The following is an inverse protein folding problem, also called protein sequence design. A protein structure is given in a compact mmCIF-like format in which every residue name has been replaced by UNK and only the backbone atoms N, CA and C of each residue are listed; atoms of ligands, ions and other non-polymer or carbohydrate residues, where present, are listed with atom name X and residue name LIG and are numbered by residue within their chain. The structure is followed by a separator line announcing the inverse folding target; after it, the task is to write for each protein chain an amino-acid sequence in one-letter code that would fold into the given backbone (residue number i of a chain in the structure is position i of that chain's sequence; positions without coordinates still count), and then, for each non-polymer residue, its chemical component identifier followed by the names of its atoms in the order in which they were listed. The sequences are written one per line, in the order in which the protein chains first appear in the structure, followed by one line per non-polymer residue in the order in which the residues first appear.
data_IF_083676697494
#
_entry.id   IF_083676697494
#
_cell.length_a   1.000
_cell.length_b   1.000
_cell.length_c   1.000
_cell.angle_alpha   90.00
_cell.angle_beta   90.00
_cell.angle_gamma   90.00
#
_symmetry.space_group_name_H-M   'P 1'
#
loop_
_entity.id
_entity.type
_entity.pdbx_description
1 polymer ?
#
# COMPACT_ATOMS: atom_id res chain seq x y z
N UNK A 1 19.57 -35.11 -9.47
CA UNK A 1 19.59 -37.31 -9.21
C UNK A 1 20.01 -37.36 -8.12
N UNK A 2 18.84 -38.38 -7.45
CA UNK A 2 17.67 -38.70 -7.24
C UNK A 2 17.07 -38.38 -6.07
N UNK A 3 15.56 -39.09 -6.08
CA UNK A 3 15.04 -38.21 -4.72
C UNK A 3 14.72 -39.45 -3.60
N UNK A 4 14.68 -39.24 -2.80
CA UNK A 4 13.97 -40.38 -1.50
C UNK A 4 12.52 -39.72 -1.07
N UNK A 5 11.22 -40.86 -1.25
CA UNK A 5 10.45 -40.75 -0.12
C UNK A 5 10.28 -41.85 0.35
N UNK A 6 9.71 -41.69 1.48
CA UNK A 6 9.22 -42.64 2.14
C UNK A 6 9.27 -44.29 2.98
N UNK A 7 8.95 -44.46 3.90
CA UNK A 7 8.32 -45.66 4.61
C UNK A 7 8.19 -45.63 6.37
N UNK A 8 6.64 -45.41 6.26
CA UNK A 8 6.11 -45.63 7.56
C UNK A 8 5.96 -47.28 8.31
N UNK A 9 6.57 -47.68 9.58
CA UNK A 9 6.21 -48.92 10.04
C UNK A 9 5.49 -48.34 11.77
N UNK A 10 3.97 -48.77 11.64
CA UNK A 10 3.17 -49.12 12.56
C UNK A 10 3.45 -50.17 13.63
N UNK A 11 3.41 -49.86 14.89
CA UNK A 11 3.14 -51.43 15.68
C UNK A 11 2.07 -50.76 16.11
N UNK A 12 1.07 -51.88 16.24
CA UNK A 12 -0.05 -51.97 16.44
C UNK A 12 0.40 -53.44 18.30
N UNK A 13 -0.20 -53.21 19.49
CA UNK A 13 -0.76 -54.50 20.24
C UNK A 13 -1.93 -54.76 20.68
N UNK A 14 -2.76 -55.53 20.54
CA UNK A 14 -4.09 -55.97 20.78
C UNK A 14 -3.39 -57.42 22.18
N UNK A 15 -4.05 -56.96 23.16
CA UNK A 15 -4.16 -58.25 23.91
C UNK A 15 -5.63 -57.94 24.56
N UNK A 16 -5.99 -58.97 24.80
CA UNK A 16 -7.40 -59.56 24.49
C UNK A 16 -7.78 -60.25 26.07
N UNK A 17 -9.68 -60.37 25.63
CA UNK A 17 -10.42 -61.07 27.08
C UNK A 17 -10.29 -60.85 28.88
N UNK A 18 -11.79 -60.97 29.29
CA UNK A 18 -13.01 -61.34 28.98
C UNK A 18 -14.24 -60.53 30.15
N UNK A 19 -15.41 -60.47 30.05
CA UNK A 19 -16.34 -60.40 30.31
C UNK A 19 -16.36 -60.64 31.96
N UNK A 20 -17.48 -59.95 32.28
CA UNK A 20 -18.72 -60.39 32.88
C UNK A 20 -20.01 -58.86 33.59
N UNK A 21 -21.13 -59.27 33.35
CA UNK A 21 -22.22 -58.65 33.94
C UNK A 21 -22.66 -57.58 34.39
N UNK A 22 -23.38 -56.67 33.84
CA UNK A 22 -24.26 -56.04 34.76
C UNK A 22 -25.20 -56.50 35.22
N UNK A 23 -26.32 -56.25 36.21
CA UNK A 23 -26.49 -54.46 36.22
C UNK A 23 -27.04 -53.61 37.53
N UNK A 24 -26.96 -52.94 37.27
CA UNK A 24 -28.07 -51.68 38.18
C UNK A 24 -28.43 -49.98 38.29
N UNK A 25 -29.32 -49.76 37.49
CA UNK A 25 -29.35 -48.31 37.58
C UNK A 25 -29.57 -47.88 38.82
N UNK A 26 -29.17 -46.40 39.50
CA UNK A 26 -29.47 -45.38 39.93
C UNK A 26 -29.36 -44.56 39.28
N UNK A 27 -30.32 -43.67 38.99
CA UNK A 27 -30.20 -42.24 38.75
C UNK A 27 -30.10 -41.31 39.67
N UNK A 28 -29.35 -40.50 39.63
CA UNK A 28 -29.22 -38.96 40.09
C UNK A 28 -28.91 -37.87 39.45
N UNK A 29 -29.46 -37.43 39.03
CA UNK A 29 -29.78 -35.78 38.59
C UNK A 29 -28.73 -35.10 39.45
N UNK A 30 -27.52 -34.59 38.88
CA UNK A 30 -26.73 -33.34 39.01
C UNK A 30 -27.19 -32.91 37.47
N UNK A 31 -27.87 -31.35 37.97
CA UNK A 31 -28.20 -30.61 36.78
C UNK A 31 -26.83 -29.86 36.12
N UNK A 32 -27.36 -29.58 34.90
CA UNK A 32 -26.56 -28.56 34.48
C UNK A 32 -26.46 -27.00 34.97
N UNK A 33 -25.14 -26.71 35.73
CA UNK A 33 -24.77 -25.47 35.80
C UNK A 33 -23.58 -25.47 35.34
N UNK A 34 -23.63 -24.20 34.54
CA UNK A 34 -22.41 -23.27 33.41
C UNK A 34 -21.05 -23.76 32.93
N UNK A 35 -21.69 -24.51 31.78
CA UNK A 35 -20.70 -23.68 30.51
C UNK A 35 -21.23 -22.40 30.27
N UNK A 36 -20.66 -21.53 30.76
CA UNK A 36 -20.29 -19.90 30.34
C UNK A 36 -20.10 -19.91 28.52
N UNK A 37 -20.61 -19.25 27.54
CA UNK A 37 -20.40 -19.37 26.56
C UNK A 37 -19.27 -18.91 25.84
N UNK A 38 -18.54 -19.29 25.31
CA UNK A 38 -16.79 -19.28 24.97
C UNK A 38 -17.21 -18.30 24.27
N UNK A 39 -16.45 -17.27 25.30
CA UNK A 39 -16.45 -15.60 24.65
C UNK A 39 -16.05 -15.45 23.53
N UNK A 40 -16.75 -14.63 22.65
CA UNK A 40 -15.61 -14.51 21.32
C UNK A 40 -13.92 -13.97 21.55
N UNK A 41 -13.36 -14.26 20.77
CA UNK A 41 -11.62 -13.53 20.49
C UNK A 41 -12.18 -12.09 20.77
N UNK A 42 -11.38 -11.32 21.61
CA UNK A 42 -11.00 -9.70 21.70
C UNK A 42 -10.95 -8.88 20.42
N UNK A 43 -10.01 -9.67 19.60
CA UNK A 43 -9.67 -9.57 18.60
C UNK A 43 -11.04 -9.17 17.07
N UNK A 44 -11.76 -10.13 17.08
CA UNK A 44 -13.09 -10.25 16.65
C UNK A 44 -14.24 -9.87 16.84
N UNK A 45 -14.07 -9.26 18.17
CA UNK A 45 -15.37 -7.73 18.69
C UNK A 45 -15.19 -6.61 18.19
N UNK A 46 -13.27 -6.29 18.10
CA UNK A 46 -12.85 -5.22 17.62
C UNK A 46 -13.15 -4.93 16.56
N UNK A 47 -13.29 -5.69 15.64
CA UNK A 47 -13.16 -5.70 13.97
C UNK A 47 -14.43 -5.57 13.74
N UNK A 48 -15.54 -6.12 14.66
CA UNK A 48 -17.12 -6.02 14.25
C UNK A 48 -17.63 -4.93 14.70
N UNK A 49 -16.83 -4.63 15.86
CA UNK A 49 -18.02 -2.77 16.55
C UNK A 49 -17.36 -1.92 16.22
N UNK A 50 -18.57 -1.00 15.66
CA UNK A 50 -18.44 0.08 14.80
C UNK A 50 -18.70 1.24 15.47
N UNK A 51 -19.01 1.48 16.71
CA UNK A 51 -19.50 2.73 17.43
C UNK A 51 -17.86 2.86 18.34
N UNK A 52 -17.15 4.13 17.91
CA UNK A 52 -16.54 4.53 18.90
C UNK A 52 -15.98 4.28 20.05
N UNK A 53 -17.05 4.78 21.00
CA UNK A 53 -16.94 4.69 22.54
C UNK A 53 -16.94 3.32 22.92
N UNK A 54 -17.84 2.66 22.31
CA UNK A 54 -17.85 0.82 22.42
C UNK A 54 -16.72 0.44 22.12
N UNK A 55 -15.86 0.86 20.95
CA UNK A 55 -14.68 -0.05 20.88
C UNK A 55 -13.36 0.39 21.74
N UNK A 56 -13.59 1.86 21.89
CA UNK A 56 -12.68 1.96 22.84
C UNK A 56 -12.83 1.89 24.62
N UNK A 57 -13.83 1.23 24.93
CA UNK A 57 -14.02 0.67 26.22
C UNK A 57 -13.48 -1.00 26.08
N UNK A 58 -13.90 -1.52 25.01
CA UNK A 58 -13.53 -2.80 24.36
C UNK A 58 -11.94 -2.96 24.10
N UNK A 59 -11.15 -1.88 24.07
CA UNK A 59 -10.19 -1.98 23.73
C UNK A 59 -9.17 -1.62 25.07
N UNK A 60 -9.58 -0.57 25.66
CA UNK A 60 -9.66 -0.23 27.46
C UNK A 60 -10.03 -1.94 28.21
N UNK A 61 -10.70 -2.55 28.06
CA UNK A 61 -11.20 -3.62 28.74
C UNK A 61 -9.85 -5.00 28.35
N UNK A 62 -9.85 -4.68 27.54
CA UNK A 62 -8.65 -5.73 27.19
C UNK A 62 -6.76 -5.12 26.97
N UNK A 63 -6.71 -4.13 27.59
CA UNK A 63 -5.09 -3.54 27.62
C UNK A 63 -4.01 -4.17 28.09
N UNK A 64 -4.68 -5.44 28.96
CA UNK A 64 -3.32 -6.30 29.08
C UNK A 64 -3.12 -7.64 28.89
N UNK A 65 -4.22 -7.95 27.85
CA UNK A 65 -4.38 -9.32 26.86
C UNK A 65 -3.50 -8.90 25.75
N UNK A 66 -2.12 -9.61 25.79
CA UNK A 66 -1.41 -9.68 24.59
C UNK A 66 -1.42 -9.53 23.67
N UNK A 67 -2.74 -10.54 23.43
CA UNK A 67 -3.01 -11.21 21.79
C UNK A 67 -3.44 -9.62 21.19
N UNK A 68 -4.34 -9.00 22.12
CA UNK A 68 -4.46 -7.39 21.45
C UNK A 68 -3.65 -6.77 21.09
N UNK A 69 -2.89 -6.49 22.28
CA UNK A 69 -1.98 -5.30 22.23
C UNK A 69 -0.78 -5.37 20.95
N UNK A 70 -0.31 -6.79 21.23
CA UNK A 70 0.80 -7.16 19.82
C UNK A 70 0.60 -7.00 18.95
N UNK A 71 -0.84 -7.23 18.54
CA UNK A 71 -1.43 -7.35 17.09
C UNK A 71 -1.80 -6.18 16.27
N UNK A 72 -0.50 -5.43 15.68
CA UNK A 72 -0.23 -4.33 15.10
C UNK A 72 -1.46 -3.43 13.98
N UNK A 73 -1.44 -4.60 13.66
CA UNK A 73 -3.16 -4.13 13.17
C UNK A 73 -4.42 -3.85 13.63
N UNK A 74 -4.49 -4.72 14.90
CA UNK A 74 -6.59 -4.73 15.46
C UNK A 74 -5.91 -2.94 16.15
N UNK A 75 -4.69 -2.42 16.71
CA UNK A 75 -3.86 -1.33 17.09
C UNK A 75 -4.11 -0.20 16.44
N UNK A 76 -3.55 -0.18 14.89
CA UNK A 76 -3.76 0.39 14.17
C UNK A 76 -5.14 0.68 13.67
N UNK A 77 -6.37 0.06 13.12
CA UNK A 77 -7.48 0.38 12.95
C UNK A 77 -8.35 0.53 13.75
N UNK A 78 -7.88 0.79 15.69
CA UNK A 78 -8.44 1.40 16.64
C UNK A 78 -8.39 2.26 16.53
N UNK A 79 -7.34 3.12 16.41
CA UNK A 79 -6.70 4.06 16.39
C UNK A 79 -6.97 5.14 15.27
N UNK A 80 -7.25 4.71 13.89
CA UNK A 80 -7.58 5.36 12.53
C UNK A 80 -9.09 5.41 12.65
N UNK A 81 -9.85 4.44 13.62
CA UNK A 81 -10.99 4.38 13.60
C UNK A 81 -11.64 5.47 14.89
N UNK A 82 -11.15 5.34 16.04
CA UNK A 82 -10.84 6.59 17.16
C UNK A 82 -10.58 8.41 15.93
N UNK A 83 -9.97 8.36 15.54
CA UNK A 83 -9.09 9.39 15.13
C UNK A 83 -10.04 10.13 13.55
N UNK A 84 -10.79 9.13 12.96
CA UNK A 84 -12.07 9.43 12.09
C UNK A 84 -13.00 9.41 12.42
N UNK A 85 -13.29 9.34 13.81
CA UNK A 85 -14.13 10.13 14.75
C UNK A 85 -14.59 11.21 15.31
N UNK A 86 -12.88 11.52 15.43
CA UNK A 86 -12.73 13.09 16.12
C UNK A 86 -12.42 12.74 17.48
N UNK A 87 -12.05 11.58 18.09
CA UNK A 87 -11.99 11.00 19.32
C UNK A 87 -10.46 11.13 19.91
N UNK A 88 -9.88 12.23 19.36
CA UNK A 88 -8.71 12.86 20.12
C UNK A 88 -8.10 12.30 21.51
N UNK A 89 -8.97 12.40 22.39
CA UNK A 89 -9.05 12.23 24.01
C UNK A 89 -8.66 10.99 24.36
N UNK A 90 -9.98 9.73 23.60
CA UNK A 90 -9.20 8.14 23.74
C UNK A 90 -8.40 7.85 23.17
N UNK A 91 -7.77 8.14 21.90
CA UNK A 91 -6.51 7.67 21.37
C UNK A 91 -5.22 8.11 22.79
N UNK A 92 -5.56 9.27 23.18
CA UNK A 92 -4.34 9.98 24.07
C UNK A 92 -4.80 8.92 25.21
N UNK A 93 -6.06 8.95 25.87
CA UNK A 93 -5.76 7.83 27.30
C UNK A 93 -5.33 6.53 26.81
N UNK A 94 -5.65 6.03 25.77
CA UNK A 94 -5.41 4.37 25.31
C UNK A 94 -4.18 4.62 25.13
N UNK A 95 -3.33 5.73 24.35
CA UNK A 95 -2.00 5.36 24.48
C UNK A 95 -0.72 5.73 25.18
N UNK A 96 -1.51 6.48 26.29
CA UNK A 96 -0.88 7.26 27.35
C UNK A 96 -0.54 5.84 27.94
N UNK A 97 -1.94 5.21 28.45
CA UNK A 97 -2.16 4.24 29.55
C UNK A 97 -0.97 3.14 29.38
N UNK A 98 -0.61 2.67 27.84
CA UNK A 98 0.29 1.57 26.99
C UNK A 98 1.54 1.30 27.21
N UNK A 99 2.23 3.43 27.19
CA UNK A 99 3.42 3.38 27.84
C UNK A 99 3.96 3.27 29.16
N UNK A 100 3.71 3.14 30.43
CA UNK A 100 4.26 2.44 31.33
C UNK A 100 4.56 0.94 31.63
N UNK A 101 3.55 0.34 30.77
CA UNK A 101 3.44 -1.45 30.88
C UNK A 101 4.41 -1.77 30.02
N UNK A 102 5.12 -3.62 30.59
CA UNK A 102 6.31 -3.42 30.55
C UNK A 102 6.75 -3.92 28.88
N UNK A 103 5.69 -3.39 27.85
CA UNK A 103 5.79 -3.53 26.53
C UNK A 103 6.45 -1.80 25.93
N UNK A 104 6.10 -1.51 26.88
CA UNK A 104 6.86 0.04 26.65
C UNK A 104 8.16 -0.11 26.87
N UNK A 105 8.93 -0.65 27.37
CA UNK A 105 10.50 -0.96 27.74
C UNK A 105 11.02 -1.43 26.56
N UNK A 106 9.95 -1.84 25.69
CA UNK A 106 11.07 -2.13 24.25
C UNK A 106 10.85 -0.69 22.70
N UNK A 107 11.84 -0.96 22.42
CA UNK A 107 11.93 0.52 21.53
C UNK A 107 10.68 0.09 20.34
N UNK A 108 10.61 -1.43 20.19
CA UNK A 108 9.53 -1.63 18.75
C UNK A 108 8.23 -1.20 19.04
N UNK A 109 7.90 -1.03 19.99
CA UNK A 109 6.62 -0.59 20.85
C UNK A 109 6.42 0.61 21.28
N UNK A 110 6.81 1.33 21.35
CA UNK A 110 6.96 3.37 21.45
C UNK A 110 6.84 3.32 20.61
N UNK A 111 8.06 2.89 18.99
CA UNK A 111 8.30 3.29 17.92
C UNK A 111 6.70 3.23 17.10
N UNK A 112 6.24 1.98 17.74
CA UNK A 112 4.64 1.99 17.45
C UNK A 112 3.93 2.68 17.60
N UNK A 113 3.98 3.34 18.76
CA UNK A 113 3.00 4.11 19.28
C UNK A 113 3.20 5.74 18.96
N UNK A 114 4.76 5.96 18.46
CA UNK A 114 5.09 7.32 17.71
C UNK A 114 4.35 7.22 16.47
N UNK A 115 4.23 6.58 15.64
CA UNK A 115 3.70 6.29 14.32
C UNK A 115 2.02 6.08 14.64
N UNK A 116 1.36 6.05 15.74
CA UNK A 116 0.38 6.02 15.56
C UNK A 116 -1.02 7.36 15.83
N UNK A 117 0.18 8.23 17.10
CA UNK A 117 0.03 9.04 16.83
C UNK A 117 0.04 10.19 16.13
N UNK A 118 1.12 10.14 15.14
CA UNK A 118 1.38 10.65 13.72
C UNK A 118 0.25 10.10 12.48
N UNK A 119 -0.16 8.98 12.70
CA UNK A 119 -1.15 8.24 11.49
C UNK A 119 -2.88 9.32 12.45
N UNK A 120 -3.03 9.43 13.58
CA UNK A 120 -4.05 10.72 14.45
C UNK A 120 -4.09 11.86 13.88
N UNK A 121 -2.88 12.46 13.47
CA UNK A 121 -2.53 13.65 13.39
C UNK A 121 -1.81 14.55 15.02
N UNK A 122 -1.94 13.48 15.82
CA UNK A 122 -1.19 13.75 17.00
C UNK A 122 0.14 14.40 17.69
N UNK A 123 0.91 15.30 16.29
CA UNK A 123 2.49 15.27 15.71
C UNK A 123 3.07 15.68 17.14
N UNK A 124 2.31 16.51 18.04
CA UNK A 124 2.84 17.19 19.29
C UNK A 124 2.86 15.68 20.44
N UNK A 125 2.24 14.62 20.68
CA UNK A 125 2.35 13.75 21.42
C UNK A 125 3.14 12.58 20.74
N UNK A 126 3.52 12.45 19.41
CA UNK A 126 4.37 11.63 19.20
C UNK A 126 5.45 11.78 19.56
N UNK A 127 5.87 13.40 19.09
CA UNK A 127 7.39 14.08 19.54
C UNK A 127 7.21 14.00 21.13
N UNK A 128 6.42 14.39 21.80
CA UNK A 128 6.99 14.19 23.44
C UNK A 128 7.10 12.56 23.46
N UNK A 129 6.57 11.58 22.94
CA UNK A 129 6.61 10.43 23.44
C UNK A 129 8.07 9.73 22.86
N UNK A 130 8.94 10.29 21.62
CA UNK A 130 10.02 10.40 21.48
C UNK A 130 10.76 10.89 22.68
N UNK A 131 11.03 11.90 22.86
CA UNK A 131 11.69 12.60 24.23
C UNK A 131 11.21 12.12 24.65
N UNK A 132 10.64 11.57 25.50
CA UNK A 132 9.70 10.83 27.03
C UNK A 132 10.62 9.62 26.94
N UNK A 133 10.90 8.89 25.77
CA UNK A 133 10.68 6.94 26.04
C UNK A 133 12.07 6.97 27.41
N UNK A 134 13.05 7.96 27.65
CA UNK A 134 13.96 6.95 28.65
C UNK A 134 12.97 7.47 30.25
N UNK A 135 11.45 8.13 30.27
CA UNK A 135 10.94 8.25 31.57
C UNK A 135 10.57 6.82 31.69
N UNK A 136 9.91 6.03 30.62
CA UNK A 136 9.78 4.32 30.51
C UNK A 136 10.91 3.53 30.02
N UNK A 137 12.40 3.47 30.79
CA UNK A 137 13.38 2.57 30.49
C UNK A 137 13.34 1.98 29.19
N UNK A 138 13.20 3.12 28.47
CA UNK A 138 13.36 2.74 27.13
C UNK A 138 14.42 3.46 26.24
N UNK A 139 15.63 2.96 25.63
CA UNK A 139 16.53 3.79 25.28
C UNK A 139 16.03 3.75 23.56
N UNK A 140 16.77 5.26 23.16
CA UNK A 140 16.36 5.77 21.90
C UNK A 140 17.56 5.16 20.91
N UNK A 141 17.14 4.28 19.73
CA UNK A 141 18.23 4.17 18.47
C UNK A 141 17.78 4.84 17.66
N UNK A 142 18.53 5.06 16.32
CA UNK A 142 18.03 5.46 14.78
C UNK A 142 16.41 4.97 14.59
N UNK A 143 16.24 3.45 14.71
CA UNK A 143 14.78 3.10 14.59
C UNK A 143 13.56 4.60 15.19
N UNK A 144 13.88 4.82 16.61
CA UNK A 144 12.70 5.74 17.27
C UNK A 144 13.10 7.32 16.70
N UNK A 145 14.32 7.73 16.42
CA UNK A 145 14.46 8.84 15.82
C UNK A 145 14.09 8.82 14.23
N UNK A 146 14.03 7.63 13.31
CA UNK A 146 13.41 7.41 12.33
C UNK A 146 11.88 7.47 12.23
N UNK A 147 11.23 6.97 12.77
CA UNK A 147 9.64 7.29 13.35
C UNK A 147 9.84 8.74 13.60
N UNK A 148 10.13 8.96 14.61
CA UNK A 148 9.63 10.63 15.06
C UNK A 148 9.94 11.62 13.26
N UNK A 149 10.96 11.26 12.61
CA UNK A 149 11.48 12.20 11.54
C UNK A 149 10.26 11.98 10.69
N UNK A 150 9.68 10.64 10.48
CA UNK A 150 8.41 10.10 9.54
C UNK A 150 7.09 10.65 9.97
N UNK A 151 6.69 11.04 11.29
CA UNK A 151 5.94 11.77 11.84
C UNK A 151 5.95 13.41 11.37
N UNK A 152 7.40 13.57 11.51
CA UNK A 152 7.78 15.50 11.23
C UNK A 152 7.32 15.56 9.84
N UNK A 153 8.44 14.36 9.04
CA UNK A 153 8.09 14.85 7.51
C UNK A 153 6.61 14.66 6.60
N UNK A 154 5.28 13.85 7.33
CA UNK A 154 4.20 14.06 7.27
C UNK A 154 3.71 15.60 7.27
N UNK A 155 3.58 16.67 8.10
CA UNK A 155 3.07 17.63 8.67
C UNK A 155 3.57 18.90 7.47
N UNK A 156 4.72 18.41 6.67
CA UNK A 156 5.84 19.15 5.63
C UNK A 156 5.97 20.67 5.79
N UNK A 157 6.13 20.43 7.51
CA UNK A 157 6.77 22.45 8.09
C UNK A 157 8.39 21.58 8.27
N UNK A 158 8.97 22.37 7.75
CA UNK A 158 10.26 22.23 6.95
C UNK A 158 11.17 22.48 8.42
N UNK A 159 10.75 23.81 8.77
CA UNK A 159 11.23 24.32 9.99
C UNK A 159 11.62 23.40 11.29
N UNK A 160 10.29 22.41 11.42
CA UNK A 160 10.11 21.47 12.36
C UNK A 160 11.11 20.15 12.32
N UNK A 161 11.23 20.45 10.65
CA UNK A 161 11.89 19.18 10.77
C UNK A 161 13.79 19.11 10.58
N UNK A 162 14.04 20.76 10.07
CA UNK A 162 15.16 21.20 10.22
C UNK A 162 16.03 21.09 11.45
N UNK A 163 15.06 21.60 12.39
CA UNK A 163 15.06 21.75 13.87
C UNK A 163 15.38 20.30 14.23
N UNK A 164 14.59 18.65 14.29
CA UNK A 164 14.61 17.92 15.11
C UNK A 164 15.89 17.51 14.16
N UNK A 165 16.56 17.53 12.94
CA UNK A 165 17.62 16.92 12.72
C UNK A 165 18.89 17.37 13.19
N UNK A 166 18.71 18.60 13.37
CA UNK A 166 19.92 19.00 13.87
C UNK A 166 20.31 19.12 15.28
N UNK A 167 18.81 18.89 16.37
CA UNK A 167 18.92 18.65 17.39
C UNK A 167 18.92 17.45 18.27
N UNK A 168 18.11 16.26 17.74
CA UNK A 168 17.70 15.67 18.66
C UNK A 168 18.82 14.35 18.16
N UNK A 169 19.26 14.26 17.05
CA UNK A 169 20.58 12.90 16.67
C UNK A 169 21.40 13.54 18.04
N UNK A 170 21.73 14.75 17.36
CA UNK A 170 23.20 15.46 18.66
C UNK A 170 23.16 15.14 20.16
N UNK A 171 21.96 15.65 20.21
CA UNK A 171 21.52 15.59 22.06
C UNK A 171 21.72 13.90 22.65
N UNK A 172 21.48 13.16 21.57
CA UNK A 172 20.76 11.75 21.94
C UNK A 172 22.58 10.96 21.67
N UNK A 173 23.57 11.62 20.63
CA UNK A 173 24.17 10.70 20.59
C UNK A 173 23.95 9.87 19.26
N UNK A 174 22.90 9.95 18.29
CA UNK A 174 22.66 8.78 17.90
C UNK A 174 23.42 9.19 16.06
N UNK A 175 23.81 9.29 15.41
CA UNK A 175 24.03 8.42 14.01
C UNK A 175 23.05 8.36 12.91
N UNK A 176 22.41 9.13 12.01
CA UNK A 176 21.43 9.01 11.11
C UNK A 176 21.97 7.76 10.05
N UNK A 177 21.30 7.04 9.60
CA UNK A 177 21.53 6.18 8.52
C UNK A 177 20.85 6.30 7.28
N UNK A 178 21.00 5.51 6.59
CA UNK A 178 20.21 5.62 4.94
C UNK A 178 18.86 6.06 4.57
N UNK A 179 17.80 5.21 5.75
CA UNK A 179 16.92 5.29 5.89
C UNK A 179 16.95 6.77 6.68
N UNK A 180 16.86 7.35 7.50
CA UNK A 180 16.89 8.57 8.24
C UNK A 180 17.11 9.58 6.81
N UNK A 181 18.28 9.80 6.00
CA UNK A 181 18.71 10.58 5.07
C UNK A 181 17.53 10.55 4.18
N UNK A 182 16.99 8.99 3.62
CA UNK A 182 15.92 8.80 2.61
C UNK A 182 14.62 9.33 3.08
N UNK A 183 14.19 9.44 4.55
CA UNK A 183 12.97 9.98 4.77
C UNK A 183 13.34 11.61 4.51
N UNK A 184 14.43 12.35 5.17
CA UNK A 184 14.77 13.22 5.08
C UNK A 184 14.87 13.95 3.11
N UNK A 185 15.13 13.70 2.66
CA UNK A 185 15.23 13.80 0.71
C UNK A 185 13.74 13.53 0.76
N UNK A 186 13.13 12.52 0.91
CA UNK A 186 11.56 12.40 0.02
C UNK A 186 10.92 13.47 0.63
N UNK A 187 11.28 13.97 1.61
CA UNK A 187 10.38 15.05 2.37
C UNK A 187 10.77 16.83 1.93
N UNK A 188 12.38 16.88 1.52
CA UNK A 188 12.55 17.91 0.98
C UNK A 188 12.30 17.88 -0.33
N UNK A 189 11.93 17.08 -0.80
CA UNK A 189 11.68 16.42 -2.61
C UNK A 189 10.26 16.92 -2.58
N UNK A 190 9.10 16.52 -1.53
CA UNK A 190 7.85 16.70 -1.57
C UNK A 190 7.47 18.30 -1.24
N UNK A 191 7.92 18.75 -0.54
CA UNK A 191 8.37 20.14 -0.28
C UNK A 191 8.67 21.55 -1.62
N UNK A 192 9.53 20.66 -2.14
CA UNK A 192 10.03 21.71 -3.61
C UNK A 192 11.25 21.59 -3.59
N UNK A 193 11.99 21.42 -2.36
CA UNK A 193 13.18 22.17 -2.31
C UNK A 193 14.16 21.22 -2.59
N UNK A 194 14.38 20.76 -3.79
CA UNK A 194 15.21 19.95 -4.45
C UNK A 194 16.62 20.29 -4.25
N UNK A 195 17.54 21.33 -4.68
CA UNK A 195 18.59 21.74 -4.33
C UNK A 195 19.23 21.66 -2.95
N UNK A 196 18.03 21.36 -2.10
CA UNK A 196 18.90 21.20 -0.46
C UNK A 196 18.71 19.66 -0.24
N UNK A 197 17.50 19.17 -0.82
CA UNK A 197 17.83 17.54 -1.15
C UNK A 197 18.73 17.07 -1.73
N UNK A 198 19.32 17.78 -3.11
CA UNK A 198 20.33 16.94 -3.51
C UNK A 198 21.69 17.44 -2.84
N UNK A 199 22.19 18.64 -2.21
CA UNK A 199 22.58 18.87 -1.44
C UNK A 199 22.98 17.66 -0.05
N UNK A 200 22.05 17.58 0.68
CA UNK A 200 21.74 16.53 1.65
C UNK A 200 22.77 15.11 1.12
N UNK A 201 22.25 14.64 -0.08
CA UNK A 201 22.95 13.20 -0.76
C UNK A 201 24.29 13.70 -0.74
N UNK A 202 24.88 14.70 -1.13
CA UNK A 202 26.10 15.00 -1.29
C UNK A 202 26.79 15.27 0.19
N UNK A 203 26.31 15.84 0.72
CA UNK A 203 26.81 15.91 2.38
C UNK A 203 26.83 14.48 3.20
N UNK A 204 25.85 13.45 2.61
CA UNK A 204 25.25 12.17 3.13
C UNK A 204 27.42 11.26 3.30
N UNK A 205 27.08 11.63 1.51
CA UNK A 205 28.48 10.32 0.97
C UNK A 205 29.64 11.38 1.64
N UNK A 206 30.13 12.33 1.34
CA UNK A 206 30.83 12.88 2.80
C UNK A 206 31.18 12.53 3.73
N UNK A 207 29.84 12.51 4.69
CA UNK A 207 30.48 12.00 6.03
C UNK A 207 29.97 10.25 5.92
N UNK A 208 30.51 9.73 4.80
CA UNK A 208 30.71 7.98 4.97
C UNK A 208 29.03 7.51 4.76
N UNK A 209 28.15 8.02 4.62
CA UNK A 209 27.11 7.27 3.88
C UNK A 209 26.81 7.51 2.52
N UNK A 210 26.60 6.04 2.37
CA UNK A 210 26.59 5.93 0.51
C UNK A 210 24.74 6.38 0.06
N UNK A 211 24.76 7.10 -0.68
CA UNK A 211 23.33 6.94 -1.00
C UNK A 211 23.09 5.64 -1.90
N UNK A 212 22.07 5.55 -1.57
CA UNK A 212 21.22 3.68 -2.33
C UNK A 212 20.07 4.40 -3.55
N UNK A 213 19.95 3.16 -4.05
CA UNK A 213 19.16 3.10 -4.97
C UNK A 213 17.42 3.69 -4.70
N UNK A 214 17.69 4.27 -3.51
CA UNK A 214 16.38 4.76 -2.97
C UNK A 214 16.20 6.56 -2.67
N UNK A 215 17.67 6.70 -2.68
CA UNK A 215 18.06 8.18 -2.85
C UNK A 215 17.80 8.74 -4.28
N UNK A 216 18.99 8.11 -5.13
CA UNK A 216 18.58 8.53 -6.56
C UNK A 216 17.11 8.52 -7.36
N UNK A 217 16.48 7.24 -6.95
CA UNK A 217 15.20 7.27 -7.57
C UNK A 217 14.55 8.05 -7.05
N UNK A 218 14.11 8.55 -6.04
CA UNK A 218 14.11 9.62 -5.44
C UNK A 218 14.03 11.08 -5.99
N UNK A 219 15.41 11.30 -6.16
CA UNK A 219 15.66 12.60 -6.33
C UNK A 219 15.38 12.77 -7.64
N UNK A 220 15.60 11.57 -8.60
CA UNK A 220 15.37 11.93 -9.94
C UNK A 220 13.84 11.76 -10.17
N UNK A 221 12.97 11.13 -9.52
CA UNK A 221 11.19 11.54 -9.72
C UNK A 221 11.37 12.77 -9.61
N UNK A 222 12.23 13.34 -8.18
CA UNK A 222 11.42 14.71 -7.90
C UNK A 222 11.76 15.93 -9.22
N UNK A 223 13.35 15.67 -9.85
CA UNK A 223 13.88 17.10 -10.91
C UNK A 223 12.85 16.68 -12.05
N UNK A 224 12.78 15.31 -12.23
CA UNK A 224 11.51 15.09 -13.59
C UNK A 224 10.00 15.82 -13.28
N UNK A 225 9.71 15.37 -12.19
CA UNK A 225 8.57 15.70 -12.02
C UNK A 225 8.69 17.83 -12.09
N UNK A 226 9.67 18.39 -11.76
CA UNK A 226 9.79 19.73 -11.80
C UNK A 226 10.46 20.24 -13.06
N UNK A 227 10.55 19.59 -14.21
CA UNK A 227 10.89 19.95 -15.33
C UNK A 227 12.44 19.92 -15.39
N UNK A 228 13.51 19.62 -14.32
CA UNK A 228 14.75 19.87 -14.28
C UNK A 228 15.38 18.31 -14.63
N UNK A 229 15.02 18.35 -16.27
CA UNK A 229 15.72 16.96 -16.80
C UNK A 229 16.75 17.16 -17.04
N UNK A 230 17.66 17.78 -16.99
CA UNK A 230 19.23 17.60 -17.10
C UNK A 230 19.65 16.73 -15.95
N UNK A 231 19.42 17.35 -14.64
CA UNK A 231 19.96 16.95 -13.34
C UNK A 231 19.28 15.50 -12.80
N UNK A 232 17.59 14.89 -13.35
CA UNK A 232 17.51 13.75 -13.45
C UNK A 232 18.48 12.86 -13.86
N UNK A 233 18.85 13.53 -15.24
CA UNK A 233 19.30 12.51 -15.99
C UNK A 233 21.03 12.36 -15.92
N UNK A 234 21.50 13.72 -15.29
CA UNK A 234 23.06 13.54 -14.35
C UNK A 234 22.83 12.26 -13.35
N UNK A 235 21.57 12.52 -12.50
CA UNK A 235 21.51 11.55 -11.14
C UNK A 235 21.45 10.21 -11.52
N UNK A 236 20.85 9.68 -12.85
CA UNK A 236 20.92 8.43 -13.31
C UNK A 236 22.43 8.34 -13.69
N UNK A 237 23.46 9.07 -14.39
CA UNK A 237 24.82 8.36 -14.83
C UNK A 237 25.55 8.31 -13.36
N UNK A 238 25.19 9.16 -12.54
CA UNK A 238 25.92 9.30 -11.17
C UNK A 238 25.46 8.30 -10.58
N UNK A 239 24.66 7.26 -10.36
CA UNK A 239 24.15 6.29 -9.98
C UNK A 239 24.86 5.14 -10.52
N UNK A 240 24.61 4.75 -11.72
CA UNK A 240 25.85 3.70 -12.45
C UNK A 240 26.92 4.11 -12.14
N UNK A 241 27.94 5.15 -12.40
CA UNK A 241 29.25 5.74 -11.93
C UNK A 241 29.79 4.97 -10.77
N UNK A 242 28.48 5.33 -9.82
CA UNK A 242 28.62 4.88 -8.33
C UNK A 242 28.61 2.93 -7.95
N UNK A 243 28.16 2.44 -9.10
CA UNK A 243 27.89 1.29 -8.66
C UNK A 243 26.37 0.66 -8.77
N UNK A 244 25.90 1.99 -8.09
CA UNK A 244 24.53 1.56 -7.65
C UNK A 244 23.73 1.23 -9.02
N UNK A 245 23.10 -0.05 -8.56
CA UNK A 245 22.39 -0.31 -10.19
C UNK A 245 20.87 0.19 -10.17
N UNK A 246 20.59 0.84 -11.27
CA UNK A 246 19.28 1.04 -11.53
C UNK A 246 18.18 -0.28 -11.10
N UNK A 247 16.93 0.14 -10.57
CA UNK A 247 15.80 -1.22 -10.26
C UNK A 247 14.97 -1.07 -11.00
N UNK A 248 13.95 -1.76 -10.77
CA UNK A 248 12.14 -1.76 -11.62
C UNK A 248 11.62 -0.44 -11.34
N UNK A 249 12.21 0.24 -9.89
CA UNK A 249 11.35 1.50 -9.27
C UNK A 249 12.16 2.85 -10.54
N UNK A 250 13.20 2.73 -10.53
CA UNK A 250 14.01 3.67 -11.20
C UNK A 250 13.49 3.86 -12.67
N UNK A 251 13.72 2.31 -13.28
CA UNK A 251 13.23 2.70 -14.63
C UNK A 251 12.03 2.77 -14.90
N UNK A 252 10.92 2.68 -14.23
CA UNK A 252 9.78 3.30 -14.15
C UNK A 252 9.39 4.72 -13.72
N UNK A 253 10.20 5.45 -13.14
CA UNK A 253 10.52 7.16 -12.95
C UNK A 253 10.98 7.41 -14.41
N UNK A 254 12.18 6.71 -15.37
CA UNK A 254 12.64 7.41 -16.32
C UNK A 254 11.24 7.30 -17.41
N UNK A 255 10.65 6.52 -17.99
CA UNK A 255 9.93 5.64 -18.56
C UNK A 255 8.27 6.80 -18.32
N UNK A 256 8.23 7.14 -16.85
CA UNK A 256 6.82 8.09 -16.76
C UNK A 256 7.12 9.03 -17.24
N UNK A 257 8.43 9.85 -16.92
CA UNK A 257 9.55 11.09 -17.59
C UNK A 257 9.10 11.11 -19.17
N UNK A 258 9.43 10.38 -19.79
CA UNK A 258 9.81 10.17 -21.08
C UNK A 258 8.04 9.90 -21.95
N UNK A 259 7.45 9.53 -21.09
CA UNK A 259 5.74 9.53 -21.29
C UNK A 259 5.73 10.71 -21.02
N UNK A 260 5.52 11.67 -20.05
CA UNK A 260 5.17 12.74 -19.85
C UNK A 260 5.39 13.82 -20.58
N UNK A 261 6.68 13.80 -21.35
CA UNK A 261 7.35 14.79 -22.06
C UNK A 261 6.83 14.36 -23.47
N UNK A 262 6.15 13.18 -23.67
CA UNK A 262 5.19 12.76 -25.42
C UNK A 262 6.69 11.58 -25.87
N UNK A 263 7.50 11.54 -25.82
CA UNK A 263 8.72 10.55 -26.24
C UNK A 263 8.27 9.08 -25.77
N UNK A 264 7.52 8.83 -26.75
CA UNK A 264 6.59 7.36 -26.28
C UNK A 264 7.72 6.52 -26.84
N UNK A 265 8.39 6.93 -28.13
CA UNK A 265 9.29 5.63 -28.42
C UNK A 265 11.19 5.28 -27.98
N UNK A 266 11.21 6.59 -26.99
CA UNK A 266 12.75 6.54 -26.40
C UNK A 266 11.69 5.80 -24.95
N UNK A 267 10.88 5.99 -24.55
CA UNK A 267 10.23 5.16 -23.53
C UNK A 267 9.80 3.65 -23.34
N UNK A 268 9.65 3.08 -24.75
CA UNK A 268 9.51 1.80 -25.27
C UNK A 268 11.00 1.36 -25.32
N UNK A 269 12.17 2.24 -25.85
CA UNK A 269 13.17 1.66 -25.98
C UNK A 269 14.32 1.44 -24.66
N UNK A 270 14.14 2.34 -23.87
CA UNK A 270 13.57 2.17 -22.15
C UNK A 270 13.88 1.21 -21.76
N UNK A 271 12.09 0.45 -21.76
CA UNK A 271 11.46 -1.07 -21.73
C UNK A 271 12.18 -2.06 -22.30
N UNK A 272 12.70 -2.24 -23.52
CA UNK A 272 13.85 -2.98 -24.44
C UNK A 272 15.08 -3.15 -23.24
N UNK A 273 15.80 -2.29 -23.42
CA UNK A 273 16.69 -2.09 -22.38
C UNK A 273 16.77 -2.72 -20.92
N UNK A 274 15.43 -2.51 -20.11
CA UNK A 274 15.10 -3.85 -18.71
C UNK A 274 15.72 -4.82 -19.17
N UNK A 275 14.36 -5.49 -20.73
CA UNK A 275 14.48 -6.94 -21.01
C UNK A 275 16.09 -7.20 -21.13
N UNK A 276 17.25 -6.65 -22.10
CA UNK A 276 18.21 -7.09 -22.30
C UNK A 276 19.24 -6.87 -20.82
N UNK A 277 19.43 -5.68 -20.01
CA UNK A 277 19.69 -5.97 -18.72
C UNK A 277 19.44 -7.14 -17.58
N UNK A 278 17.73 -7.79 -18.07
CA UNK A 278 17.64 -8.88 -17.14
C UNK A 278 16.79 -8.06 -16.18
N UNK A 279 16.20 -7.16 -16.16
CA UNK A 279 15.10 -6.47 -15.50
C UNK A 279 13.93 -6.61 -16.25
N UNK A 280 12.67 -7.53 -15.65
CA UNK A 280 11.52 -8.21 -16.10
C UNK A 280 11.19 -6.51 -16.17
N UNK A 281 9.84 -5.89 -17.01
CA UNK A 281 8.94 -5.06 -16.35
C UNK A 281 7.80 -5.99 -16.40
N UNK A 282 7.40 -4.73 -15.32
CA UNK A 282 6.15 -5.18 -14.71
C UNK A 282 4.89 -4.71 -15.31
N UNK A 283 4.00 -4.86 -14.77
CA UNK A 283 2.49 -4.52 -15.01
C UNK A 283 2.63 -2.69 -15.06
N UNK A 284 3.33 -2.00 -14.06
CA UNK A 284 3.19 -0.54 -14.27
C UNK A 284 3.94 0.06 -15.34
N UNK A 285 5.42 -0.79 -15.92
CA UNK A 285 5.77 -0.49 -17.13
C UNK A 285 5.09 -0.33 -18.37
N UNK A 286 4.92 -1.70 -18.57
CA UNK A 286 3.82 -1.95 -19.80
C UNK A 286 2.75 -0.90 -19.80
N UNK A 287 1.94 -0.18 -18.91
CA UNK A 287 0.84 0.31 -18.20
C UNK A 287 1.61 2.09 -19.02
N UNK A 288 3.17 2.56 -18.51
CA UNK A 288 3.11 3.60 -18.73
C UNK A 288 3.19 3.44 -20.43
N UNK A 289 4.27 2.56 -20.93
CA UNK A 289 4.64 2.77 -22.67
C UNK A 289 3.34 2.70 -23.31
N UNK A 290 2.09 2.05 -22.65
CA UNK A 290 0.74 1.84 -23.53
C UNK A 290 0.32 3.41 -23.72
N UNK A 291 0.67 3.99 -22.37
CA UNK A 291 -0.05 5.67 -22.05
C UNK A 291 0.30 6.47 -22.84
N UNK A 292 2.09 6.17 -23.14
CA UNK A 292 2.86 7.04 -24.29
C UNK A 292 2.30 7.06 -25.32
N UNK A 293 1.95 5.75 -25.92
CA UNK A 293 1.86 5.22 -27.50
C UNK A 293 0.64 6.50 -27.89
N UNK A 294 -0.27 6.37 -26.73
CA UNK A 294 -1.91 6.83 -27.11
C UNK A 294 -1.87 8.15 -26.98
N UNK A 295 -0.78 8.65 -25.96
CA UNK A 295 -0.56 10.12 -26.00
C UNK A 295 0.23 10.04 -27.22
N UNK A 296 0.56 9.74 -28.07
CA UNK A 296 1.08 10.65 -29.28
C UNK A 296 0.72 9.74 -30.30
N UNK A 297 -0.64 9.63 -30.03
CA UNK A 297 -1.73 8.84 -31.24
C UNK A 297 -0.90 7.97 -32.29
N UNK A 298 -0.15 6.78 -31.16
CA UNK A 298 0.35 5.87 -31.95
C UNK A 298 -0.33 4.49 -31.52
N UNK A 299 -1.92 4.54 -31.65
CA UNK A 299 -2.53 3.63 -31.63
C UNK A 299 -2.27 2.06 -31.93
N UNK A 300 -2.01 1.53 -32.95
CA UNK A 300 -1.34 0.03 -33.50
C UNK A 300 -0.07 0.20 -32.07
N UNK A 301 0.63 0.70 -32.19
CA UNK A 301 1.79 0.37 -30.99
C UNK A 301 1.12 0.03 -30.11
N UNK A 302 0.45 1.18 -28.90
CA UNK A 302 -0.12 1.02 -28.18
C UNK A 302 -0.96 -0.73 -27.73
N UNK A 303 -1.44 -0.89 -29.07
CA UNK A 303 -2.63 -2.14 -29.07
C UNK A 303 -1.43 -3.35 -29.13
N UNK A 304 -0.11 -3.13 -29.80
CA UNK A 304 1.38 -4.25 -29.92
C UNK A 304 1.54 -4.39 -28.41
N UNK A 305 1.94 -3.77 -28.07
CA UNK A 305 2.45 -3.46 -25.91
C UNK A 305 1.66 -4.40 -25.81
N UNK A 306 0.28 -3.71 -25.80
CA UNK A 306 -0.48 -4.99 -25.13
C UNK A 306 -0.94 -6.04 -25.09
N UNK A 307 -1.04 -6.38 -26.19
CA UNK A 307 -0.66 -7.98 -26.86
C UNK A 307 0.32 -8.85 -26.60
N UNK A 308 1.70 -8.13 -26.81
CA UNK A 308 3.19 -8.52 -25.89
C UNK A 308 2.58 -8.68 -24.40
N UNK A 309 2.31 -7.59 -23.49
CA UNK A 309 1.93 -8.08 -21.84
C UNK A 309 1.03 -9.23 -21.80
N UNK A 310 0.29 -9.78 -23.00
CA UNK A 310 -1.00 -10.76 -22.90
C UNK A 310 -0.37 -12.10 -23.11
N UNK A 311 0.70 -12.15 -24.02
CA UNK A 311 1.68 -13.31 -24.09
C UNK A 311 2.75 -13.86 -23.41
N UNK A 312 2.94 -12.90 -22.60
CA UNK A 312 4.01 -13.12 -21.66
C UNK A 312 3.30 -13.61 -20.20
N UNK A 313 2.22 -13.76 -19.90
CA UNK A 313 1.66 -14.70 -19.00
C UNK A 313 1.31 -13.86 -17.62
N UNK A 314 1.30 -12.05 -17.81
CA UNK A 314 1.48 -11.35 -16.95
C UNK A 314 0.03 -11.54 -16.02
N UNK A 315 -0.23 -11.32 -14.83
CA UNK A 315 -1.70 -11.05 -15.12
C UNK A 315 -1.88 -9.65 -14.89
N UNK A 316 -3.26 -9.19 -15.31
CA UNK A 316 -4.06 -8.03 -15.63
C UNK A 316 -4.47 -7.42 -14.66
N UNK A 317 -4.12 -5.97 -14.11
CA UNK A 317 -4.85 -4.99 -13.34
C UNK A 317 -5.76 -4.34 -14.07
N UNK A 318 -6.94 -3.84 -13.54
CA UNK A 318 -8.11 -3.04 -13.57
C UNK A 318 -7.22 -1.34 -14.61
N UNK A 319 -6.34 -1.17 -13.63
CA UNK A 319 -5.64 -0.06 -14.82
C UNK A 319 -4.84 -0.08 -15.79
N UNK A 320 -4.80 -1.44 -16.49
CA UNK A 320 -4.54 -1.56 -17.48
C UNK A 320 -5.71 -1.47 -18.69
N UNK A 321 -6.68 -2.40 -18.11
CA UNK A 321 -7.74 -2.15 -18.91
C UNK A 321 -8.31 -1.19 -18.93
N UNK A 322 -8.53 -0.04 -17.88
CA UNK A 322 -9.23 1.46 -17.61
C UNK A 322 -8.30 1.97 -18.38
N UNK A 323 -6.83 2.46 -18.78
CA UNK A 323 -5.97 2.67 -19.80
C UNK A 323 -6.69 2.04 -21.18
N UNK A 324 -6.46 0.98 -21.33
CA UNK A 324 -6.79 0.73 -23.25
C UNK A 324 -8.18 1.10 -23.23
N UNK A 325 -9.15 0.60 -22.55
CA UNK A 325 -10.54 0.88 -22.80
C UNK A 325 -10.73 2.83 -23.09
N UNK A 326 -10.37 3.34 -22.19
CA UNK A 326 -10.14 4.95 -22.67
C UNK A 326 -9.41 5.02 -23.94
N UNK A 327 -8.31 5.28 -24.14
CA UNK A 327 -7.65 5.62 -25.06
C UNK A 327 -8.04 4.79 -26.14
N UNK A 328 -8.84 3.67 -26.41
CA UNK A 328 -9.85 3.42 -27.70
C UNK A 328 -10.53 3.83 -27.35
N UNK A 329 -11.75 4.36 -26.93
CA UNK A 329 -12.56 5.39 -27.19
C UNK A 329 -12.45 6.12 -27.68
N UNK A 330 -11.04 7.39 -27.23
CA UNK A 330 -10.89 8.37 -27.99
C UNK A 330 -10.44 8.13 -29.33
N UNK A 331 -10.06 6.82 -29.17
CA UNK A 331 -9.43 6.87 -30.74
C UNK A 331 -10.06 5.72 -31.58
N UNK A 332 -12.13 6.26 -32.01
CA UNK A 332 -12.88 5.61 -32.03
C UNK A 332 -12.71 4.14 -32.46
N UNK A 333 -12.16 3.65 -31.35
CA UNK A 333 -11.77 1.74 -31.40
C UNK A 333 -12.99 1.15 -30.52
N UNK A 334 -14.38 1.62 -30.42
CA UNK A 334 -15.22 1.26 -29.69
C UNK A 334 -15.40 -0.34 -30.12
N UNK A 335 -15.36 -1.13 -30.36
CA UNK A 335 -15.35 -2.35 -30.47
C UNK A 335 -14.79 -3.13 -29.79
N UNK A 336 -13.14 -3.09 -30.19
CA UNK A 336 -11.93 -3.11 -28.97
C UNK A 336 -12.18 -2.82 -27.69
N UNK A 337 -13.09 -1.58 -27.70
CA UNK A 337 -13.01 -1.11 -26.24
C UNK A 337 -14.01 -2.20 -25.53
N UNK A 338 -15.34 -2.28 -26.47
CA UNK A 338 -15.99 -2.89 -25.80
C UNK A 338 -15.65 -3.72 -25.33
N UNK A 339 -15.09 -5.38 -25.92
CA UNK A 339 -15.00 -6.16 -25.71
C UNK A 339 -13.72 -6.36 -24.57
N UNK A 340 -12.98 -5.46 -24.61
CA UNK A 340 -12.29 -5.06 -23.44
C UNK A 340 -13.14 -5.18 -22.25
N UNK A 341 -13.92 -4.49 -21.61
CA UNK A 341 -14.42 -3.80 -20.76
C UNK A 341 -15.51 -5.28 -20.56
N UNK A 342 -16.15 -5.84 -21.71
CA UNK A 342 -17.07 -6.95 -20.91
C UNK A 342 -16.15 -8.08 -20.50
N UNK A 343 -14.37 -8.12 -21.18
CA UNK A 343 -13.97 -9.16 -20.83
C UNK A 343 -13.62 -8.69 -19.02
N UNK A 344 -13.29 -7.56 -18.72
CA UNK A 344 -13.39 -7.00 -17.31
C UNK A 344 -14.48 -7.48 -16.12
N UNK A 345 -15.10 -7.40 -17.03
CA UNK A 345 -16.52 -7.15 -15.74
C UNK A 345 -16.90 -8.84 -15.91
N UNK A 346 -16.78 -9.62 -16.66
CA UNK A 346 -16.64 -11.10 -16.98
C UNK A 346 -15.96 -11.55 -15.71
N UNK A 347 -14.24 -10.71 -15.26
CA UNK A 347 -13.32 -11.26 -14.17
C UNK A 347 -13.80 -10.75 -12.86
N UNK A 348 -14.74 -10.13 -12.74
CA UNK A 348 -15.68 -9.40 -11.44
C UNK A 348 -14.38 -8.46 -11.11
N UNK A 349 -14.26 -7.30 -12.61
CA UNK A 349 -13.44 -6.35 -12.11
C UNK A 349 -13.83 -5.26 -13.05
N UNK A 350 -14.03 -3.79 -12.50
CA UNK A 350 -14.67 -2.61 -12.87
C UNK A 350 -13.85 -1.48 -13.19
N UNK A 351 -14.17 -0.89 -14.40
CA UNK A 351 -13.40 0.12 -14.69
C UNK A 351 -14.24 1.31 -13.84
N UNK A 352 -13.42 2.45 -13.81
CA UNK A 352 -13.84 3.85 -12.98
C UNK A 352 -15.36 4.05 -14.00
N UNK A 353 -16.43 4.86 -13.69
CA UNK A 353 -17.48 5.13 -13.83
C UNK A 353 -17.51 6.10 -15.60
N UNK A 354 -16.62 6.74 -15.37
CA UNK A 354 -16.23 7.84 -16.34
C UNK A 354 -15.78 7.14 -17.39
N UNK A 355 -14.82 6.10 -17.30
CA UNK A 355 -14.21 5.18 -18.48
C UNK A 355 -15.64 4.78 -19.27
N UNK A 356 -16.40 3.95 -18.41
CA UNK A 356 -18.04 2.88 -18.60
C UNK A 356 -18.41 4.12 -19.41
N UNK A 357 -18.87 5.35 -19.05
CA UNK A 357 -19.75 6.37 -19.39
C UNK A 357 -19.45 6.76 -20.83
N UNK A 358 -17.68 6.64 -20.96
CA UNK A 358 -17.45 7.26 -22.36
C UNK A 358 -17.11 6.15 -23.57
N UNK A 359 -17.34 4.83 -23.26
CA UNK A 359 -17.62 4.24 -23.51
C UNK A 359 -19.57 3.75 -24.17
N UNK A 360 -20.22 3.89 -23.24
CA UNK A 360 -21.53 3.98 -23.46
C UNK A 360 -21.96 4.79 -24.42
N UNK A 361 -21.12 6.46 -24.61
CA UNK A 361 -21.61 7.22 -25.24
C UNK A 361 -21.33 7.21 -27.12
N UNK A 362 -19.62 6.40 -27.05
CA UNK A 362 -19.09 6.20 -28.15
C UNK A 362 -20.03 4.94 -28.98
N UNK A 363 -20.75 3.76 -28.34
CA UNK A 363 -20.87 3.20 -28.62
C UNK A 363 -22.41 3.37 -29.27
N UNK A 364 -23.05 4.29 -28.58
CA UNK A 364 -24.50 4.57 -28.84
C UNK A 364 -24.51 5.72 -29.84
N UNK A 365 -23.19 6.60 -30.05
CA UNK A 365 -22.70 7.51 -31.74
C UNK A 365 -22.64 6.29 -32.79
N UNK A 366 -22.30 5.14 -32.36
CA UNK A 366 -21.70 4.36 -33.38
C UNK A 366 -23.24 3.19 -33.65
N UNK A 367 -23.94 3.65 -33.63
CA UNK A 367 -25.60 2.61 -33.70
C UNK A 367 -25.48 1.37 -32.78
N UNK A 368 -24.31 1.13 -31.74
CA UNK A 368 -24.15 -0.32 -31.18
C UNK A 368 -24.99 -0.19 -30.17
N UNK A 369 -25.92 -0.10 -29.92
CA UNK A 369 -27.24 0.13 -28.58
C UNK A 369 -26.80 -1.26 -28.06
N UNK A 370 -26.96 -2.34 -28.93
CA UNK A 370 -27.14 -3.96 -28.01
C UNK A 370 -25.47 -4.37 -26.99
N UNK A 371 -24.68 -3.45 -27.55
CA UNK A 371 -23.42 -3.81 -27.14
C UNK A 371 -23.45 -2.99 -25.60
N UNK A 372 -23.87 -1.46 -25.94
CA UNK A 372 -24.00 -0.71 -24.37
C UNK A 372 -25.16 -1.32 -23.05
N UNK A 373 -26.31 -1.63 -24.14
CA UNK A 373 -27.10 -2.40 -22.82
C UNK A 373 -26.42 -3.74 -22.02
N UNK A 374 -25.70 -4.12 -22.66
CA UNK A 374 -24.63 -5.52 -21.93
C UNK A 374 -24.07 -4.87 -21.00
N UNK A 375 -23.43 -3.37 -21.43
CA UNK A 375 -22.56 -2.91 -20.46
C UNK A 375 -22.86 -2.81 -19.14
N UNK A 376 -24.10 -2.41 -19.44
CA UNK A 376 -24.86 -1.52 -18.45
C UNK A 376 -25.17 -2.89 -17.31
N UNK A 377 -26.28 -3.93 -17.66
CA UNK A 377 -26.10 -5.29 -17.28
C UNK A 377 -25.69 -5.66 -16.63
N UNK A 378 -24.18 -5.60 -17.21
CA UNK A 378 -22.68 -6.24 -16.24
C UNK A 378 -22.67 -4.98 -15.07
N UNK A 379 -22.67 -4.02 -15.59
CA UNK A 379 -22.63 -3.14 -14.24
C UNK A 379 -23.66 -3.21 -13.08
N UNK A 380 -24.73 -3.85 -13.38
CA UNK A 380 -25.58 -3.86 -12.30
C UNK A 380 -25.58 -5.08 -11.47
N UNK A 381 -24.78 -5.86 -11.96
CA UNK A 381 -24.56 -7.13 -11.45
C UNK A 381 -23.07 -7.21 -10.62
N UNK A 382 -22.57 -5.88 -10.36
CA UNK A 382 -21.27 -6.13 -9.71
C UNK A 382 -21.17 -6.37 -8.12
N UNK A 383 -20.55 -6.61 -7.90
CA UNK A 383 -20.67 -6.66 -5.83
C UNK A 383 -19.03 -6.36 -5.64
N UNK A 384 -19.20 -5.37 -4.87
CA UNK A 384 -20.28 -4.61 -3.74
C UNK A 384 -20.74 -3.46 -4.98
N UNK A 385 -21.89 -3.45 -5.12
CA UNK A 385 -22.91 -2.58 -5.90
C UNK A 385 -22.71 -1.25 -5.76
N UNK A 386 -22.35 -1.00 -7.25
CA UNK A 386 -22.27 0.93 -7.70
C UNK A 386 -22.76 1.39 -6.79
N UNK A 387 -22.91 3.10 -6.57
CA UNK A 387 -23.60 3.54 -5.69
C UNK A 387 -25.07 3.85 -6.03
N UNK A 388 -25.89 4.26 -6.08
CA UNK A 388 -27.59 4.25 -7.01
C UNK A 388 -27.74 5.52 -7.83
N UNK A 389 -26.56 6.68 -8.01
CA UNK A 389 -26.72 7.67 -8.07
C UNK A 389 -25.57 6.96 -9.66
N UNK A 390 -24.47 6.87 -9.50
CA UNK A 390 -23.36 6.25 -10.59
C UNK A 390 -24.08 5.09 -11.55
N UNK A 391 -25.36 3.66 -10.87
CA UNK A 391 -25.77 3.33 -11.88
C UNK A 391 -27.05 4.11 -12.87
N UNK A 392 -27.69 5.19 -11.93
CA UNK A 392 -28.61 6.33 -12.89
C UNK A 392 -27.70 6.85 -13.84
N UNK A 393 -26.61 7.55 -13.63
CA UNK A 393 -26.04 8.16 -14.72
C UNK A 393 -25.23 6.89 -16.20
N UNK A 394 -24.81 5.73 -15.79
CA UNK A 394 -25.22 5.58 -16.53
C UNK A 394 -25.94 4.80 -17.35
N UNK A 395 -27.18 4.54 -16.80
CA UNK A 395 -28.62 4.11 -17.73
C UNK A 395 -29.17 5.39 -18.01
N UNK A 396 -28.78 6.58 -17.92
CA UNK A 396 -29.29 7.52 -18.66
C UNK A 396 -28.45 8.07 -19.90
N UNK A 397 -27.30 7.59 -19.82
CA UNK A 397 -26.93 7.51 -21.35
C UNK A 397 -26.96 6.77 -22.55
N UNK A 398 -28.32 5.66 -22.26
CA UNK A 398 -28.95 4.76 -23.13
C UNK A 398 -29.99 5.49 -23.17
N UNK A 399 -30.75 6.40 -22.34
CA UNK A 399 -32.32 6.77 -22.62
C UNK A 399 -32.40 7.90 -23.35
N UNK A 400 -31.13 9.35 -22.89
CA UNK A 400 -30.77 10.45 -23.68
C UNK A 400 -30.80 10.28 -25.45
N UNK A 401 -32.49 10.81 -26.18
CA UNK A 401 -32.44 10.30 -27.64
C UNK A 401 -31.46 11.11 -28.38
#
# INVERSE_FOLDING_TARGET
MLSLRITRRFCNFAASVALTRSPAAVSNRIQNQNQKPLEEPALVKLKAERDPEKLFNLFKANAENKLVVENRFAFEDTVSRLAGANRFDYIEHLLEHQKPLPQGRREGFMVRIIMLYGKAGMIKHAIDTFYNMHLHGCKRTVKSVNAALKVLTGTRDLAAIEAFVNEAPKKFDIELDIFSVNIIVKALCETGNLDKAYLLMVEMEKSGVRPDVITYTTLMSAFYKNNRSEIGNGLWNLMVLKGCLPNLATFNVRIQYLVNIRRAWHANDVMRLMLKIGIVPDEVTYNLVIKGFFQTGKLEMAKMVYFSLRGKGHKFNVKVYQTMVHYLCKGGEFDLAYTMCRDCMRNNWFLNVDTIHTLLEGLKKNGQLNKAKLIVTLAQKRVPPFPSSHLRSLQAVLSRS
#
